data_IF_474629966341
#
_entry.id   IF_474629966341
#
_cell.length_a   1.000
_cell.length_b   1.000
_cell.length_c   1.000
_cell.angle_alpha   90.00
_cell.angle_beta   90.00
_cell.angle_gamma   90.00
#
_symmetry.space_group_name_H-M   'P 1'
#
loop_
_entity.id
_entity.type
_entity.pdbx_description
1 polymer ?
#
# COMPACT_ATOMS: atom_id res chain seq x y z
N UNK A 1 -7.00 -1.88 -19.63
CA UNK A 1 -7.57 -0.58 -18.36
C UNK A 1 -6.56 0.43 -18.29
N UNK A 2 -6.96 1.65 -18.30
CA UNK A 2 -5.83 2.66 -18.96
C UNK A 2 -5.04 2.59 -16.95
N UNK A 3 -3.76 3.17 -17.39
CA UNK A 3 -3.60 3.80 -15.93
C UNK A 3 -3.99 5.12 -15.06
N UNK A 4 -3.35 4.98 -14.01
CA UNK A 4 -3.83 6.37 -13.79
C UNK A 4 -2.34 6.85 -12.48
N UNK A 5 -2.27 8.02 -12.66
CA UNK A 5 -1.16 8.42 -11.39
C UNK A 5 -1.63 8.81 -10.39
N UNK A 6 -1.32 8.39 -8.99
CA UNK A 6 -1.49 9.55 -8.03
C UNK A 6 -0.48 9.82 -6.84
N UNK A 7 -0.31 11.34 -6.65
CA UNK A 7 0.56 12.22 -6.14
C UNK A 7 -0.31 12.35 -4.43
N UNK A 8 0.35 12.03 -3.78
CA UNK A 8 0.10 12.47 -2.68
C UNK A 8 1.47 13.48 -1.63
N UNK A 9 1.30 14.04 -1.02
CA UNK A 9 2.23 14.75 -0.14
C UNK A 9 2.25 14.37 1.37
N UNK A 10 3.18 13.54 2.04
CA UNK A 10 2.84 12.89 3.38
C UNK A 10 4.56 13.37 4.19
N UNK A 11 4.46 14.13 5.31
CA UNK A 11 5.31 14.43 6.38
C UNK A 11 6.00 13.13 6.27
N UNK A 12 7.40 13.00 6.82
CA UNK A 12 8.40 11.81 7.29
C UNK A 12 7.66 10.72 7.83
N UNK A 13 7.28 11.30 9.04
CA UNK A 13 6.24 10.12 9.90
C UNK A 13 5.38 9.78 9.40
N UNK A 14 4.51 10.44 8.92
CA UNK A 14 3.27 9.68 7.81
C UNK A 14 3.77 8.95 6.68
N UNK A 15 4.97 9.09 6.01
CA UNK A 15 5.45 7.92 5.12
C UNK A 15 6.46 6.75 5.92
N UNK A 16 6.93 6.94 6.68
CA UNK A 16 7.77 6.04 7.59
C UNK A 16 6.52 4.80 8.47
N UNK A 17 5.48 5.59 9.22
CA UNK A 17 4.16 4.99 9.89
C UNK A 17 3.53 3.98 8.26
N UNK A 18 3.16 4.41 7.21
CA UNK A 18 2.59 3.89 6.24
C UNK A 18 3.25 2.73 5.42
N UNK A 19 4.89 3.11 5.31
CA UNK A 19 5.56 1.79 5.07
C UNK A 19 5.83 0.92 6.24
N UNK A 20 5.71 0.88 7.36
CA UNK A 20 5.23 -0.11 8.48
C UNK A 20 4.25 -0.72 8.43
N UNK A 21 2.47 0.21 8.22
CA UNK A 21 2.18 -0.39 8.10
C UNK A 21 1.36 -1.53 6.61
N UNK A 22 2.34 -0.78 5.60
CA UNK A 22 1.96 -1.97 4.50
C UNK A 22 2.96 -3.18 4.23
N UNK A 23 3.94 -3.10 5.30
CA UNK A 23 4.64 -3.69 5.59
C UNK A 23 4.60 -5.52 6.84
N UNK A 24 3.19 -5.01 6.97
CA UNK A 24 2.67 -6.11 8.27
C UNK A 24 1.25 -6.27 8.03
N UNK A 25 0.72 -5.54 7.44
CA UNK A 25 -0.54 -5.56 6.78
C UNK A 25 -0.74 -7.03 5.83
N UNK A 26 -1.33 -8.08 6.31
CA UNK A 26 -1.91 -9.47 5.94
C UNK A 26 -2.99 -8.83 4.71
N UNK A 27 -3.83 -10.26 4.01
CA UNK A 27 -4.31 -10.77 2.96
C UNK A 27 -5.47 -10.36 3.70
N UNK A 28 -5.89 -10.99 5.13
CA UNK A 28 -6.99 -11.13 6.32
C UNK A 28 -7.73 -9.45 6.34
N UNK A 29 -6.77 -8.56 6.55
CA UNK A 29 -7.15 -7.02 6.88
C UNK A 29 -7.85 -6.51 4.78
N UNK A 30 -7.47 -6.89 3.98
CA UNK A 30 -7.96 -6.38 3.07
C UNK A 30 -9.22 -7.03 2.54
N UNK A 31 -9.43 -8.62 2.88
CA UNK A 31 -10.34 -9.33 2.35
C UNK A 31 -11.36 -9.23 3.60
N UNK A 32 -11.38 -8.75 4.77
CA UNK A 32 -12.73 -8.68 5.59
C UNK A 32 -13.56 -6.63 5.32
N UNK A 33 -12.40 -6.31 4.26
CA UNK A 33 -13.20 -4.97 3.69
C UNK A 33 -13.67 -4.87 1.99
N UNK A 34 -13.46 -6.39 1.82
CA UNK A 34 -13.63 -6.37 -0.21
C UNK A 34 -15.07 -7.10 -0.50
N UNK A 35 -16.14 -6.87 -1.14
CA UNK A 35 -16.86 -7.70 -1.61
C UNK A 35 -16.55 -9.21 -2.43
N UNK A 36 -15.44 -9.53 -2.55
CA UNK A 36 -15.17 -10.85 -3.04
C UNK A 36 -13.18 -11.01 -3.03
N UNK A 37 -12.60 -12.10 -2.83
CA UNK A 37 -11.22 -12.21 -2.44
C UNK A 37 -10.66 -11.78 -3.78
N UNK A 38 -11.04 -11.67 -4.95
CA UNK A 38 -10.79 -10.68 -6.55
C UNK A 38 -10.42 -9.36 -6.09
N UNK A 39 -11.08 -8.92 -5.33
CA UNK A 39 -10.94 -7.48 -5.12
C UNK A 39 -10.23 -7.10 -3.61
N UNK A 40 -9.89 -7.85 -2.55
CA UNK A 40 -8.99 -8.39 -1.88
C UNK A 40 -7.76 -8.59 -2.18
N UNK A 41 -7.10 -9.36 -3.50
CA UNK A 41 -6.11 -9.35 -4.24
C UNK A 41 -6.02 -8.09 -5.02
N UNK A 42 -6.65 -7.13 -5.80
CA UNK A 42 -6.78 -6.59 -6.21
C UNK A 42 -5.93 -4.70 -5.50
N UNK A 43 -6.67 -5.26 -4.15
CA UNK A 43 -6.49 -3.90 -3.02
C UNK A 43 -5.09 -4.23 -2.56
N UNK A 44 -4.79 -5.37 -2.09
CA UNK A 44 -3.46 -5.89 -1.79
C UNK A 44 -2.42 -5.25 -3.16
N UNK A 45 -2.39 -6.07 -4.17
CA UNK A 45 -1.62 -5.68 -5.44
C UNK A 45 -1.11 -3.75 -5.41
N UNK A 46 -2.42 -3.35 -5.44
CA UNK A 46 -2.50 -1.96 -5.22
C UNK A 46 -1.70 -1.33 -4.01
N UNK A 47 -1.84 -1.85 -2.99
CA UNK A 47 -0.76 -1.45 -1.57
C UNK A 47 0.70 -1.23 -2.11
N UNK A 48 0.93 -2.89 -2.48
CA UNK A 48 2.22 -2.83 -2.88
C UNK A 48 2.85 -1.95 -3.77
N UNK A 49 2.08 -1.15 -4.56
CA UNK A 49 2.50 -0.86 -5.07
C UNK A 49 3.12 0.89 -4.77
N UNK A 50 2.37 1.13 -3.95
CA UNK A 50 2.78 2.10 -2.85
C UNK A 50 3.59 1.68 -1.77
N UNK A 51 3.59 0.63 -1.61
CA UNK A 51 5.09 0.34 -0.53
C UNK A 51 6.28 0.40 -1.62
N UNK A 52 6.37 0.10 -2.93
CA UNK A 52 7.46 0.33 -3.71
C UNK A 52 7.60 1.68 -3.80
N UNK A 53 6.77 2.23 -3.86
CA UNK A 53 7.07 4.34 -4.23
C UNK A 53 7.78 4.35 -3.08
N UNK A 54 7.11 3.96 -1.56
CA UNK A 54 7.81 4.68 -0.62
C UNK A 54 9.57 4.41 -0.20
N UNK A 55 9.21 2.98 -0.82
CA UNK A 55 10.94 2.63 -0.48
C UNK A 55 11.54 3.16 -1.66
N UNK A 56 11.51 3.89 -2.48
CA UNK A 56 12.13 4.02 -3.44
C UNK A 56 12.18 5.43 -2.87
N UNK A 57 11.45 6.27 -2.27
CA UNK A 57 11.39 7.46 -1.78
C UNK A 57 12.39 7.70 -0.23
N UNK A 58 12.94 6.41 -0.11
CA UNK A 58 13.74 6.07 1.38
C UNK A 58 13.21 5.65 2.45
N UNK A 59 11.83 5.53 2.29
CA UNK A 59 11.01 5.03 3.45
C UNK A 59 10.65 3.32 3.63
N UNK A 60 11.95 2.38 3.28
CA UNK A 60 11.88 1.18 3.32
C UNK A 60 12.25 1.08 4.67
N UNK A 61 11.57 0.01 5.61
CA UNK A 61 11.28 -0.72 6.87
C UNK A 61 11.97 -1.82 6.67
N UNK A 62 12.94 -2.06 7.38
CA UNK A 62 13.73 -3.49 7.35
C UNK A 62 12.89 -4.34 8.47
#
# INVERSE_FOLDING_TARGET
MADLEVQVRLSESEAWDLAQFLKRVGFDQFYVNAQDSDEAYRMMFAAEKVRKALAEAGYSPR
#
